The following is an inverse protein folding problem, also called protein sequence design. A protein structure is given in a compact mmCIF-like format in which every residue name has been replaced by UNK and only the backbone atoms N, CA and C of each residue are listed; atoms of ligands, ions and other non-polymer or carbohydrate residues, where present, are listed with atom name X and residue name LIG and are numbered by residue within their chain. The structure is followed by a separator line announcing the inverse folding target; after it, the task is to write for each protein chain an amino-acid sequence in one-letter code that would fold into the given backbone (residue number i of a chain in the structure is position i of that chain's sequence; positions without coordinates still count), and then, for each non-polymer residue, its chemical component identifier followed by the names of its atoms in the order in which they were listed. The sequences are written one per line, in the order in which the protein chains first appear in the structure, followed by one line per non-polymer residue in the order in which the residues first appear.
data_IF_604056271835
#
_entry.id   IF_604056271835
#
_cell.length_a   1.000
_cell.length_b   1.000
_cell.length_c   1.000
_cell.angle_alpha   90.00
_cell.angle_beta   90.00
_cell.angle_gamma   90.00
#
_symmetry.space_group_name_H-M   'P 1'
#
loop_
_entity.id
_entity.type
_entity.pdbx_description
1 polymer ?
#
# COMPACT_ATOMS: atom_id res chain seq x y z
N UNK A 1 -16.50 -10.19 -14.54
CA UNK A 1 -15.06 -10.10 -15.38
C UNK A 1 -15.06 -9.11 -14.71
N UNK A 2 -14.31 -8.54 -13.99
CA UNK A 2 -13.48 -7.13 -12.78
C UNK A 2 -13.04 -6.32 -14.85
N UNK A 3 -13.68 -5.63 -14.81
CA UNK A 3 -13.73 -4.56 -15.58
C UNK A 3 -11.76 -4.41 -15.66
N UNK A 4 -10.97 -4.17 -16.24
CA UNK A 4 -9.20 -3.92 -16.20
C UNK A 4 -9.12 -2.35 -16.58
N UNK A 5 -10.37 -1.57 -16.02
CA UNK A 5 -10.65 -0.32 -16.70
C UNK A 5 -10.30 0.92 -15.87
N UNK A 6 -10.03 0.70 -14.81
CA UNK A 6 -9.97 1.70 -14.15
C UNK A 6 -8.70 2.47 -13.88
N UNK A 7 -7.48 2.31 -14.42
CA UNK A 7 -6.37 2.58 -14.40
C UNK A 7 -5.93 4.55 -14.39
N UNK A 8 -7.01 5.54 -14.52
CA UNK A 8 -6.75 6.62 -14.71
C UNK A 8 -7.80 7.13 -13.97
N UNK A 9 -8.70 6.22 -12.84
CA UNK A 9 -9.98 6.89 -12.05
C UNK A 9 -8.70 7.02 -10.83
N UNK A 10 -9.70 7.44 -9.73
CA UNK A 10 -9.20 8.25 -8.72
C UNK A 10 -9.02 7.29 -7.58
N UNK A 11 -8.39 7.06 -7.36
CA UNK A 11 -8.17 5.59 -5.99
C UNK A 11 -8.04 5.95 -5.11
N UNK A 12 -7.70 6.86 -4.53
CA UNK A 12 -7.49 7.71 -3.00
C UNK A 12 -7.25 9.34 -2.98
N UNK A 13 -7.84 9.72 -2.12
CA UNK A 13 -7.64 11.33 -2.51
C UNK A 13 -7.49 11.46 -0.65
N UNK A 14 -6.47 12.20 -0.56
CA UNK A 14 -5.80 12.48 0.77
C UNK A 14 -5.26 13.86 1.26
N UNK A 15 -6.33 14.81 1.70
CA UNK A 15 -6.35 16.18 1.40
C UNK A 15 -6.39 16.44 0.34
N UNK A 16 -4.97 17.39 -0.53
CA UNK A 16 -5.15 17.91 -1.65
C UNK A 16 -4.80 16.93 -2.43
N UNK A 17 -3.93 15.89 -2.28
CA UNK A 17 -3.79 14.87 -2.83
C UNK A 17 -4.42 14.03 -3.32
N UNK A 18 -4.40 13.97 -4.58
CA UNK A 18 -5.07 12.68 -5.40
C UNK A 18 -4.56 11.46 -6.02
N UNK A 19 -4.07 10.47 -5.96
CA UNK A 19 -3.88 9.32 -6.94
C UNK A 19 -4.58 8.29 -7.82
N UNK A 20 -4.42 8.12 -8.78
CA UNK A 20 -5.39 6.91 -10.00
C UNK A 20 -4.96 5.55 -9.03
N UNK A 21 -5.34 4.80 -9.38
CA UNK A 21 -5.38 3.62 -9.80
C UNK A 21 -4.56 2.88 -10.13
N UNK A 22 -3.79 3.14 -11.60
CA UNK A 22 -2.53 3.11 -12.23
C UNK A 22 -1.16 3.50 -11.09
N UNK A 23 -0.93 4.92 -10.70
CA UNK A 23 -0.02 5.47 -9.89
C UNK A 23 -0.42 4.60 -8.58
N UNK A 24 -1.39 4.07 -8.03
CA UNK A 24 -1.37 3.31 -6.86
C UNK A 24 -1.11 2.34 -6.88
N UNK A 25 -1.35 1.02 -8.31
CA UNK A 25 -0.82 0.23 -8.73
C UNK A 25 1.07 0.24 -8.69
N UNK A 26 1.47 1.05 -9.48
CA UNK A 26 2.78 1.16 -9.09
C UNK A 26 3.46 1.40 -7.95
N UNK A 27 2.82 2.43 -7.45
CA UNK A 27 3.50 2.44 -5.64
C UNK A 27 3.45 1.06 -5.01
N UNK A 28 2.41 0.89 -5.10
CA UNK A 28 2.44 -0.86 -4.34
C UNK A 28 3.38 -1.69 -4.72
N UNK A 29 3.19 -2.30 -6.17
CA UNK A 29 4.60 -2.49 -6.46
C UNK A 29 6.17 -2.19 -6.04
N UNK A 30 6.46 -0.80 -6.45
CA UNK A 30 7.60 -0.67 -5.33
C UNK A 30 8.31 -0.79 -4.07
N UNK A 31 6.66 -0.88 -3.33
CA UNK A 31 6.83 -0.54 -1.85
C UNK A 31 6.80 -2.22 -1.49
N UNK A 32 6.78 -3.18 -2.60
CA UNK A 32 6.24 -4.54 -2.35
C UNK A 32 7.59 -5.05 -2.76
N UNK A 33 8.61 -4.78 -3.88
CA UNK A 33 9.96 -4.11 -4.30
C UNK A 33 11.07 -4.53 -2.83
N UNK A 34 10.48 -3.04 -1.95
CA UNK A 34 11.55 -2.76 -0.94
C UNK A 34 11.14 -3.77 0.38
N UNK A 35 10.08 -4.06 0.49
CA UNK A 35 9.65 -5.37 1.25
C UNK A 35 10.28 -6.46 1.16
N UNK A 36 10.49 -7.35 -0.11
CA UNK A 36 11.22 -8.40 -0.42
C UNK A 36 12.58 -8.22 -0.20
N UNK A 37 13.24 -6.93 -0.68
CA UNK A 37 14.74 -6.40 -0.78
C UNK A 37 14.90 -6.62 0.97
N UNK A 38 13.98 -6.09 1.66
CA UNK A 38 14.36 -6.41 3.44
C UNK A 38 13.96 -7.94 3.60
N UNK A 39 13.90 -8.88 2.52
CA UNK A 39 14.12 -10.27 3.11
C UNK A 39 12.40 -10.72 4.01
N UNK A 40 11.52 -9.48 3.80
CA UNK A 40 10.12 -10.18 4.50
C UNK A 40 9.59 -11.73 4.07
N UNK A 41 9.42 -12.35 4.87
CA UNK A 41 9.00 -13.24 4.71
C UNK A 41 7.19 -13.80 4.29
N UNK A 42 7.17 -14.85 3.89
CA UNK A 42 5.72 -15.36 3.65
C UNK A 42 4.60 -15.34 5.08
N UNK A 43 3.78 -14.07 5.05
CA UNK A 43 2.75 -14.90 6.37
C UNK A 43 3.89 -13.62 7.49
N UNK A 44 4.91 -13.24 7.54
CA UNK A 44 5.23 -12.80 8.64
C UNK A 44 4.34 -11.18 8.48
N UNK A 45 4.77 -10.84 9.93
CA UNK A 45 3.56 -9.63 10.53
C UNK A 45 4.50 -8.75 10.32
N UNK A 46 3.84 -7.73 9.79
CA UNK A 46 4.86 -5.92 9.57
C UNK A 46 3.43 -4.86 10.47
N UNK A 47 4.13 -4.20 11.67
CA UNK A 47 3.04 -3.40 11.64
C UNK A 47 3.32 -1.92 10.88
N UNK A 48 2.43 -1.59 10.54
CA UNK A 48 2.30 -0.17 10.15
C UNK A 48 2.11 1.09 11.09
N UNK A 49 2.90 1.66 11.37
CA UNK A 49 2.22 3.01 12.65
C UNK A 49 3.06 4.37 11.69
N UNK A 50 1.66 5.21 11.52
CA UNK A 50 1.97 6.34 10.69
C UNK A 50 0.62 7.10 10.49
N UNK A 51 0.84 8.40 10.20
CA UNK A 51 -0.39 9.12 10.05
C UNK A 51 -1.56 8.39 8.50
N UNK A 52 -2.84 9.07 8.68
CA UNK A 52 -3.71 8.69 7.37
C UNK A 52 -2.97 9.51 6.27
N UNK A 53 -2.01 8.79 5.80
CA UNK A 53 -1.59 9.87 4.00
C UNK A 53 -1.88 8.71 2.81
N UNK A 54 -1.40 8.62 2.14
CA UNK A 54 -1.26 8.14 0.74
C UNK A 54 -0.05 6.94 0.84
N UNK A 55 1.39 7.38 1.61
CA UNK A 55 2.21 6.52 1.80
C UNK A 55 2.26 5.74 2.59
N UNK A 56 1.10 5.75 3.77
CA UNK A 56 0.21 4.37 4.30
C UNK A 56 -0.21 3.29 3.79
N UNK A 57 -0.89 3.69 2.95
CA UNK A 57 -1.85 2.88 1.87
C UNK A 57 -0.48 2.22 0.99
N UNK A 58 0.38 2.94 0.67
CA UNK A 58 1.43 2.15 -0.15
C UNK A 58 2.08 1.42 0.53
N UNK A 59 2.81 1.54 1.93
CA UNK A 59 3.30 0.69 2.59
C UNK A 59 2.50 -0.52 2.68
N UNK A 60 1.07 -0.31 3.47
CA UNK A 60 0.16 -1.25 3.68
C UNK A 60 0.05 -2.19 2.56
N UNK A 61 -0.25 -1.98 1.66
CA UNK A 61 -0.79 -3.06 0.68
C UNK A 61 0.63 -3.31 0.08
N UNK A 62 2.00 -3.09 0.11
CA UNK A 62 3.24 -3.32 -0.20
C UNK A 62 3.36 -4.60 0.53
N UNK A 63 3.25 -4.26 1.98
CA UNK A 63 3.43 -5.89 2.56
C UNK A 63 2.89 -7.09 2.43
N UNK A 64 1.42 -6.88 1.92
CA UNK A 64 -0.22 -7.51 1.22
C UNK A 64 0.66 -8.25 0.38
N UNK A 65 0.91 -7.59 -0.99
CA UNK A 65 1.40 -7.56 -1.99
C UNK A 65 3.00 -8.53 -1.87
N UNK A 66 3.83 -8.06 -1.21
CA UNK A 66 5.09 -9.16 -0.95
C UNK A 66 4.74 -10.72 0.05
N UNK A 67 3.42 -10.46 0.27
CA UNK A 67 2.74 -11.74 0.96
C UNK A 67 2.92 -11.72 2.31
N UNK A 68 3.34 -10.56 2.87
CA UNK A 68 3.05 -10.40 4.58
C UNK A 68 1.77 -10.44 5.16
N UNK A 69 1.83 -9.97 6.14
CA UNK A 69 0.79 -9.71 7.13
C UNK A 69 0.54 -8.29 7.67
N UNK A 70 0.19 -7.05 6.83
CA UNK A 70 0.20 -6.14 7.46
C UNK A 70 -0.61 -5.60 8.91
N UNK A 71 -0.02 -4.82 9.35
CA UNK A 71 -0.79 -4.77 10.90
C UNK A 71 -1.21 -3.13 11.06
N UNK A 72 -2.38 -2.67 11.18
CA UNK A 72 -2.56 -1.15 11.10
C UNK A 72 -2.50 -0.82 12.40
N UNK A 73 -1.95 -0.23 12.95
CA UNK A 73 -1.97 0.76 14.57
C UNK A 73 -2.60 2.33 14.36
N UNK A 74 -3.32 1.97 14.59
CA UNK A 74 -3.65 3.58 15.00
C UNK A 74 -2.88 4.99 15.30
N UNK A 75 -2.31 5.51 15.08
CA UNK A 75 -1.17 7.15 15.71
C UNK A 75 -1.82 7.75 16.50
N UNK A 76 -2.97 7.61 16.79
CA UNK A 76 -3.99 8.75 17.94
C UNK A 76 -3.91 7.87 19.14
N UNK A 77 -3.08 6.36 19.40
CA UNK A 77 -3.32 5.66 20.90
C UNK A 77 -2.58 6.22 21.89
#
# INVERSE_FOLDING_TARGET
MFETGAENHTAIECGQQRISYGELRNAVARAAGAWQAMALAPGERVVVFAPDSIEYVEAYLGIIWAGGAAIAVNPRL
#
